data_IF_238947219931
#
_entry.id   IF_238947219931
#
_cell.length_a   1.000
_cell.length_b   1.000
_cell.length_c   1.000
_cell.angle_alpha   90.00
_cell.angle_beta   90.00
_cell.angle_gamma   90.00
#
_symmetry.space_group_name_H-M   'P 1'
#
loop_
_entity.id
_entity.type
_entity.pdbx_description
1 polymer ?
#
# COMPACT_ATOMS: atom_id res chain seq x y z
N UNK A 1 -1.00 -4.37 25.86
CA UNK A 1 -1.50 -3.42 25.28
C UNK A 1 -3.04 -4.45 24.75
N UNK A 2 -3.94 -4.38 24.19
CA UNK A 2 -5.09 -5.70 23.73
C UNK A 2 -6.13 -4.76 22.96
N UNK A 3 -5.32 -5.22 21.49
CA UNK A 3 -5.82 -4.39 20.36
C UNK A 3 -6.90 -4.71 20.16
N UNK A 4 -8.12 -3.89 20.53
CA UNK A 4 -9.57 -3.79 20.11
C UNK A 4 -9.97 -4.37 18.69
N UNK A 5 -9.45 -4.99 18.03
CA UNK A 5 -10.59 -5.32 17.10
C UNK A 5 -11.80 -5.58 16.44
N UNK A 6 -12.17 -5.46 15.44
CA UNK A 6 -13.63 -5.56 15.31
C UNK A 6 -13.65 -7.07 15.81
N UNK A 7 -14.94 -7.94 16.44
CA UNK A 7 -15.32 -9.15 16.12
C UNK A 7 -15.69 -9.31 15.17
N UNK A 8 -16.24 -8.91 14.28
CA UNK A 8 -16.46 -9.23 12.73
C UNK A 8 -15.00 -9.90 11.59
N UNK A 9 -14.04 -9.59 12.14
CA UNK A 9 -12.72 -9.90 11.83
C UNK A 9 -12.52 -11.36 12.49
N UNK A 10 -12.21 -12.08 11.29
CA UNK A 10 -12.17 -13.71 11.90
C UNK A 10 -10.74 -13.89 12.24
N UNK A 11 -9.91 -13.37 11.20
CA UNK A 11 -8.15 -13.81 11.80
C UNK A 11 -7.33 -12.51 11.80
N UNK A 12 -6.38 -12.58 12.54
CA UNK A 12 -5.45 -11.35 12.94
C UNK A 12 -4.74 -10.95 11.82
N UNK A 13 -4.62 -11.61 10.91
CA UNK A 13 -4.33 -11.25 9.27
C UNK A 13 -5.23 -10.54 8.60
N UNK A 14 -6.14 -10.30 8.89
CA UNK A 14 -7.17 -9.60 7.91
C UNK A 14 -7.47 -7.88 8.50
N UNK A 15 -6.89 -8.24 10.26
CA UNK A 15 -6.79 -6.89 10.55
C UNK A 15 -5.80 -6.10 10.15
N UNK A 16 -5.99 -4.55 9.72
CA UNK A 16 -5.10 -3.66 9.56
C UNK A 16 -4.47 -3.14 10.90
N UNK A 17 -3.33 -2.97 10.83
CA UNK A 17 -2.44 -2.70 11.64
C UNK A 17 -1.43 -1.34 11.09
N UNK A 18 -1.08 -0.66 11.93
CA UNK A 18 -0.15 0.34 11.65
C UNK A 18 1.22 0.20 10.28
N UNK A 19 1.55 -1.10 10.52
CA UNK A 19 2.45 -1.60 9.47
C UNK A 19 1.73 -1.00 8.12
N UNK A 20 0.65 -1.19 8.17
CA UNK A 20 -0.25 -1.24 6.81
C UNK A 20 -0.35 -2.25 6.03
N UNK A 21 -0.05 -3.34 6.44
CA UNK A 21 -0.15 -4.56 5.85
C UNK A 21 -1.63 -5.15 6.56
N UNK A 22 -2.23 -5.89 4.83
CA UNK A 22 -3.90 -6.67 4.99
C UNK A 22 -3.55 -7.55 4.39
N UNK A 23 -3.71 -8.58 4.55
CA UNK A 23 -3.28 -10.25 3.74
C UNK A 23 -4.94 -10.82 4.38
N UNK A 24 -6.29 -10.75 2.92
CA UNK A 24 -6.89 -11.59 3.27
C UNK A 24 -6.91 -12.14 1.59
N UNK A 25 -6.87 -13.54 1.76
CA UNK A 25 -7.05 -14.42 0.87
C UNK A 25 -8.05 -14.79 0.16
N UNK A 26 -8.29 -15.11 -1.05
CA UNK A 26 -9.52 -15.38 -1.85
C UNK A 26 -10.01 -16.51 -1.13
N UNK A 27 -9.93 -17.46 -0.49
CA UNK A 27 -10.38 -18.23 0.53
C UNK A 27 -11.50 -17.65 1.84
N UNK A 28 -10.90 -16.30 2.09
CA UNK A 28 -11.47 -15.59 2.86
C UNK A 28 -12.04 -14.06 2.72
N UNK A 29 -12.26 -13.97 1.73
CA UNK A 29 -12.33 -12.63 0.95
C UNK A 29 -14.14 -12.61 1.34
N UNK A 30 -14.44 -13.27 0.77
CA UNK A 30 -16.20 -13.80 0.88
C UNK A 30 -16.57 -12.95 2.53
N UNK A 31 -15.90 -13.85 3.57
CA UNK A 31 -16.26 -13.29 4.65
C UNK A 31 -15.90 -12.13 4.89
N UNK A 32 -14.43 -11.71 4.83
CA UNK A 32 -14.10 -10.61 4.91
C UNK A 32 -14.88 -9.69 4.69
N UNK A 33 -15.43 -9.07 3.61
CA UNK A 33 -16.27 -8.15 2.68
C UNK A 33 -17.53 -8.69 3.24
N UNK A 34 -18.85 -9.50 3.69
CA UNK A 34 -19.55 -9.63 3.79
C UNK A 34 -20.26 -9.80 5.37
N UNK A 35 -18.97 -10.46 6.21
CA UNK A 35 -19.03 -10.54 7.92
C UNK A 35 -19.00 -9.02 8.23
N UNK A 36 -18.61 -7.74 8.05
CA UNK A 36 -18.41 -6.73 8.19
C UNK A 36 -16.81 -6.24 8.54
N UNK A 37 -16.10 -7.25 8.12
CA UNK A 37 -14.76 -6.69 8.79
C UNK A 37 -14.00 -5.73 8.03
N UNK A 38 -14.50 -5.42 6.64
CA UNK A 38 -13.93 -4.76 5.72
C UNK A 38 -14.95 -3.16 5.95
N UNK A 39 -16.47 -3.31 6.44
CA UNK A 39 -17.03 -1.66 6.88
C UNK A 39 -16.15 -1.09 7.89
N UNK A 40 -16.11 -2.23 8.95
CA UNK A 40 -15.14 -2.03 10.33
C UNK A 40 -14.03 -1.06 9.86
N UNK A 41 -13.02 -1.70 8.79
CA UNK A 41 -12.06 -0.92 8.34
C UNK A 41 -11.95 0.39 8.04
N UNK A 42 -12.87 0.39 6.77
CA UNK A 42 -13.27 1.50 5.79
C UNK A 42 -13.47 2.72 7.13
N UNK A 43 -14.41 2.34 8.12
CA UNK A 43 -15.03 3.35 8.84
C UNK A 43 -13.87 3.90 9.56
N UNK A 44 -12.90 3.18 10.32
CA UNK A 44 -11.53 3.24 10.86
C UNK A 44 -10.77 4.50 10.13
N UNK A 45 -10.45 3.70 8.90
CA UNK A 45 -9.84 4.49 7.50
C UNK A 45 -9.97 6.17 7.69
N UNK A 46 -11.75 6.04 7.44
CA UNK A 46 -12.43 7.17 6.74
C UNK A 46 -12.32 8.06 8.66
N UNK A 47 -12.30 7.80 9.24
CA UNK A 47 -12.11 8.71 10.66
C UNK A 47 -10.80 8.92 10.66
N UNK A 48 -9.53 8.28 10.17
CA UNK A 48 -8.06 8.99 9.76
C UNK A 48 -8.20 9.94 9.17
N UNK A 49 -9.19 9.60 7.99
CA UNK A 49 -8.68 10.53 6.79
C UNK A 49 -9.35 11.53 7.30
N UNK A 50 -10.58 11.65 8.19
CA UNK A 50 -10.95 13.50 8.55
C UNK A 50 -9.76 13.85 9.41
N UNK A 51 -9.27 12.97 10.89
CA UNK A 51 -8.68 13.59 11.40
C UNK A 51 -6.76 13.80 11.36
N UNK A 52 -6.67 13.27 10.44
CA UNK A 52 -5.04 13.15 9.74
C UNK A 52 -5.29 12.93 8.26
N UNK A 53 -5.49 14.00 7.01
CA UNK A 53 -5.35 13.65 5.74
C UNK A 53 -4.39 13.30 5.81
N UNK A 54 -3.24 13.63 5.88
CA UNK A 54 -1.93 13.16 5.52
C UNK A 54 -1.32 12.27 5.98
N UNK A 55 -1.66 11.56 7.28
CA UNK A 55 -1.46 9.69 7.27
C UNK A 55 -0.97 8.90 6.70
N UNK A 56 0.31 8.14 6.97
CA UNK A 56 0.91 7.49 6.36
C UNK A 56 0.78 6.27 7.27
N UNK A 57 0.83 5.17 6.60
CA UNK A 57 1.44 3.85 7.34
C UNK A 57 2.53 3.04 7.25
N UNK A 58 3.23 2.53 8.26
CA UNK A 58 4.84 2.30 7.69
C UNK A 58 5.21 1.33 6.64
N UNK A 59 4.46 0.82 5.66
CA UNK A 59 5.00 0.69 4.17
C UNK A 59 4.55 1.49 3.37
N UNK A 60 4.23 2.71 3.64
CA UNK A 60 4.37 3.46 2.77
C UNK A 60 2.75 3.74 2.54
N UNK A 61 1.53 3.17 2.77
CA UNK A 61 0.61 3.36 2.08
C UNK A 61 0.06 4.50 3.09
N UNK A 62 -0.80 5.11 1.85
CA UNK A 62 -2.17 6.37 2.23
C UNK A 62 -3.48 5.61 2.62
N UNK A 63 -4.17 5.73 3.56
CA UNK A 63 -5.60 5.91 3.95
C UNK A 63 -6.57 5.24 2.69
N UNK A 64 -5.84 6.43 1.55
CA UNK A 64 -7.03 6.11 0.66
C UNK A 64 -6.17 4.58 -0.71
N UNK A 65 -5.00 4.41 -0.49
CA UNK A 65 -4.69 3.15 -1.24
C UNK A 65 -4.96 2.01 -0.25
N UNK A 66 -5.55 2.02 1.13
CA UNK A 66 -6.00 0.57 1.87
C UNK A 66 -7.29 0.75 1.35
N UNK A 67 -8.24 1.84 1.29
CA UNK A 67 -9.31 1.93 0.80
C UNK A 67 -9.42 0.97 -0.52
N UNK A 68 -9.08 1.54 -1.19
CA UNK A 68 -9.26 1.48 -2.99
C UNK A 68 -8.68 -0.53 -2.74
N UNK A 69 -7.71 -0.63 -2.01
CA UNK A 69 -7.38 -1.88 -2.60
C UNK A 69 -8.51 -2.66 -1.65
N UNK A 70 -8.87 -2.11 -0.47
CA UNK A 70 -10.41 -2.95 -0.05
C UNK A 70 -11.81 -3.35 -0.91
N UNK A 71 -12.18 -2.01 -1.08
CA UNK A 71 -13.21 -1.86 -2.22
C UNK A 71 -12.64 -2.80 -3.90
N UNK A 72 -11.49 -2.73 -4.34
CA UNK A 72 -11.32 -3.71 -5.06
C UNK A 72 -11.46 -5.58 -4.94
N UNK A 73 -10.78 -5.74 -3.89
CA UNK A 73 -10.85 -7.16 -3.39
C UNK A 73 -11.93 -7.33 -3.11
N UNK A 74 -13.20 -6.86 -2.63
CA UNK A 74 -14.49 -7.07 -2.13
C UNK A 74 -15.37 -7.17 -3.54
N UNK A 75 -15.11 -6.11 -4.67
CA UNK A 75 -15.40 -5.76 -6.01
C UNK A 75 -15.39 -7.19 -6.83
N UNK A 76 -14.13 -7.65 -6.61
CA UNK A 76 -13.41 -8.11 -7.67
C UNK A 76 -13.49 -10.14 -6.81
N UNK A 77 -13.85 -10.44 -5.87
CA UNK A 77 -13.88 -11.32 -4.68
C UNK A 77 -12.05 -11.71 -5.37
N UNK A 78 -11.19 -10.85 -4.92
CA UNK A 78 -10.01 -10.98 -5.38
C UNK A 78 -9.00 -11.07 -3.94
N UNK A 79 -7.54 -11.65 -4.09
CA UNK A 79 -6.86 -11.72 -2.84
C UNK A 79 -6.60 -10.17 -2.56
N UNK A 80 -6.60 -9.45 -0.99
CA UNK A 80 -6.21 -8.17 -0.91
C UNK A 80 -4.83 -8.21 0.19
N UNK A 81 -3.85 -8.08 -0.83
CA UNK A 81 -2.07 -7.78 -0.30
C UNK A 81 -1.85 -6.12 -0.37
N UNK A 82 -1.97 -5.49 0.61
CA UNK A 82 -1.40 -4.27 0.50
C UNK A 82 0.14 -4.11 1.09
N UNK A 83 0.92 -5.06 1.19
CA UNK A 83 2.70 -5.37 0.89
C UNK A 83 3.01 -4.17 0.08
N UNK A 84 2.71 -2.96 0.02
CA UNK A 84 3.05 -2.22 -1.22
C UNK A 84 4.75 -2.18 -0.88
N UNK A 85 5.47 -2.41 -1.46
CA UNK A 85 7.19 -1.86 -1.45
C UNK A 85 7.32 -0.81 -1.75
N UNK A 86 7.55 -0.24 -0.72
CA UNK A 86 8.02 1.27 -0.53
C UNK A 86 8.41 1.87 -1.86
N UNK A 87 8.13 2.65 -2.90
CA UNK A 87 8.16 2.76 -3.58
C UNK A 87 9.33 4.21 -3.59
N UNK A 88 9.49 4.82 -2.30
CA UNK A 88 10.88 5.64 -2.27
C UNK A 88 12.20 5.29 -3.41
N UNK A 89 11.99 4.00 -3.43
CA UNK A 89 12.83 3.77 -4.82
C UNK A 89 12.89 4.31 -6.09
N UNK A 90 11.36 4.38 -6.49
CA UNK A 90 11.23 4.62 -8.14
C UNK A 90 11.35 5.53 -8.26
N UNK A 91 11.32 6.73 -6.99
CA UNK A 91 11.42 8.46 -7.94
C UNK A 91 13.04 8.47 -7.71
N UNK A 92 13.93 8.03 -6.77
CA UNK A 92 15.48 7.73 -7.20
C UNK A 92 15.67 7.07 -8.47
N UNK A 93 14.89 6.19 -8.92
CA UNK A 93 15.33 5.07 -9.93
C UNK A 93 15.08 6.14 -11.08
N UNK A 94 14.09 6.63 -11.37
CA UNK A 94 13.78 7.32 -12.44
C UNK A 94 14.42 8.84 -12.89
N UNK A 95 15.19 9.18 -11.58
CA UNK A 95 16.27 10.57 -11.66
C UNK A 95 17.90 10.24 -11.94
N UNK A 96 18.06 8.67 -11.34
CA UNK A 96 19.17 8.45 -11.40
C UNK A 96 19.96 7.94 -12.78
N UNK A 97 18.87 7.44 -13.21
CA UNK A 97 18.76 6.18 -15.02
C UNK A 97 19.28 7.98 -15.62
N UNK A 98 18.64 8.63 -15.83
CA UNK A 98 18.78 9.90 -17.11
C UNK A 98 20.32 10.53 -16.90
N UNK A 99 20.29 10.49 -15.66
CA UNK A 99 21.80 11.07 -14.89
C UNK A 99 23.23 10.39 -15.55
N UNK A 100 23.09 9.08 -15.08
CA UNK A 100 24.33 8.40 -15.96
C UNK A 100 24.50 8.19 -17.04
N UNK A 101 23.22 8.21 -18.05
CA UNK A 101 23.05 8.21 -19.16
C UNK A 101 23.85 9.63 -19.76
N UNK A 102 23.55 11.06 -19.38
CA UNK A 102 24.50 11.99 -19.78
C UNK A 102 25.93 11.84 -19.63
N UNK A 103 26.56 11.27 -19.00
CA UNK A 103 28.32 11.15 -18.27
C UNK A 103 28.81 10.21 -18.77
N UNK A 104 27.71 8.94 -19.54
CA UNK A 104 28.89 7.94 -20.33
C UNK A 104 29.00 9.33 -22.01
N UNK A 105 27.61 9.90 -22.33
CA UNK A 105 27.58 10.31 -23.44
C UNK A 105 28.75 11.53 -23.64
N UNK A 106 29.13 11.96 -22.29
CA UNK A 106 29.88 13.24 -22.49
C UNK A 106 31.05 12.55 -22.23
N UNK A 107 31.55 11.55 -22.41
CA UNK A 107 32.93 10.71 -22.08
C UNK A 107 32.89 10.12 -23.31
N UNK A 108 31.96 9.54 -24.23
CA UNK A 108 32.22 9.13 -25.41
C UNK A 108 32.99 10.61 -26.64
N UNK A 109 32.18 12.10 -26.24
CA UNK A 109 32.22 12.94 -27.29
C UNK A 109 33.71 13.69 -27.07
N UNK A 110 34.63 13.56 -25.50
CA UNK A 110 35.64 13.95 -25.46
C UNK A 110 36.81 12.64 -26.34
N UNK A 111 36.25 11.18 -26.25
CA UNK A 111 37.75 10.25 -26.53
C UNK A 111 37.62 10.03 -28.46
N UNK A 112 36.43 10.89 -28.91
CA UNK A 112 36.28 10.92 -30.40
C UNK A 112 36.78 12.70 -30.99
N UNK A 113 36.57 13.30 -29.89
CA UNK A 113 37.21 15.02 -30.67
C UNK A 113 38.29 15.38 -29.72
N UNK A 114 39.64 14.18 -29.43
CA UNK A 114 40.78 14.27 -29.62
C UNK A 114 41.57 13.83 -29.85
#
# INVERSE_FOLDING_TARGET
MSMIFSKACTSPKDVLTLDGVLNVSTAEIGDYCSKGCADHTKNVLTCISYVKRDFWFSNGASVRNLTDSINDGCATNSTINTKFKSSATRTLQNLLVPLVASLVTASIVIIFNM
#
